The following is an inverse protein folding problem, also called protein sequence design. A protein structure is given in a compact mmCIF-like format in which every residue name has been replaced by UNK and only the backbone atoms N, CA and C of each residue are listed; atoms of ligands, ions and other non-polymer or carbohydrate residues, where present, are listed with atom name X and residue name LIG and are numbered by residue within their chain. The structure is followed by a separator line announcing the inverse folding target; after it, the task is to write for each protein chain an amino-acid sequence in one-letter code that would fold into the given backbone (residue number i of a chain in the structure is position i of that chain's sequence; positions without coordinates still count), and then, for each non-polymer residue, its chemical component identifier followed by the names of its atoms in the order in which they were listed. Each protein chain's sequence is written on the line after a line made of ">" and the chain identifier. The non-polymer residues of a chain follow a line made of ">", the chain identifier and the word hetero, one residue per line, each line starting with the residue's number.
data_IF_325452653042
#
_entry.id   IF_325452653042
#
_cell.length_a   1.000
_cell.length_b   1.000
_cell.length_c   1.000
_cell.angle_alpha   90.00
_cell.angle_beta   90.00
_cell.angle_gamma   90.00
#
_symmetry.space_group_name_H-M   'P 1'
#
loop_
_entity.id
_entity.type
_entity.pdbx_description
1 polymer ?
#
# COMPACT_ATOMS: atom_id res chain seq x y z
N UNK A 1 35.20 -15.65 -31.73
CA UNK A 1 34.23 -16.18 -30.81
C UNK A 1 32.98 -14.91 -30.94
N UNK A 2 32.47 -15.52 -31.77
CA UNK A 2 31.04 -14.39 -31.69
C UNK A 2 30.11 -14.61 -30.82
N UNK A 3 29.88 -13.49 -29.77
CA UNK A 3 28.80 -13.62 -28.42
C UNK A 3 27.26 -13.20 -29.50
N UNK A 4 26.75 -14.49 -29.16
CA UNK A 4 25.41 -14.52 -29.68
C UNK A 4 24.69 -13.50 -28.71
N UNK A 5 24.55 -12.38 -29.48
CA UNK A 5 23.54 -10.69 -29.18
C UNK A 5 22.27 -11.49 -29.05
N UNK A 6 22.40 -11.93 -27.02
CA UNK A 6 21.18 -11.76 -26.72
C UNK A 6 20.88 -9.90 -26.31
N UNK A 7 19.42 -9.78 -27.15
CA UNK A 7 18.92 -8.37 -26.66
C UNK A 7 17.99 -8.82 -25.68
N UNK A 8 18.75 -8.44 -24.58
CA UNK A 8 17.91 -8.42 -23.05
C UNK A 8 17.82 -6.93 -23.00
N UNK A 9 16.26 -6.27 -22.34
CA UNK A 9 16.22 -5.02 -22.23
C UNK A 9 16.50 -4.71 -20.98
N UNK A 10 16.64 -3.57 -20.81
CA UNK A 10 17.34 -3.12 -19.18
C UNK A 10 15.98 -2.81 -18.38
N UNK A 11 16.20 -2.65 -16.99
CA UNK A 11 14.52 -2.43 -16.10
C UNK A 11 15.27 -0.93 -15.80
N UNK A 12 14.24 0.00 -15.84
CA UNK A 12 14.97 1.44 -15.24
C UNK A 12 13.51 2.09 -14.41
N UNK A 13 13.76 2.45 -13.27
CA UNK A 13 12.81 2.83 -12.20
C UNK A 13 12.82 4.00 -12.41
N UNK A 14 10.96 4.17 -12.87
CA UNK A 14 11.23 6.10 -12.68
C UNK A 14 10.43 6.29 -11.54
N UNK A 15 10.67 8.01 -11.08
CA UNK A 15 10.24 8.12 -9.37
C UNK A 15 8.21 8.18 -8.86
N UNK A 16 7.61 7.23 -9.78
CA UNK A 16 6.54 7.00 -9.18
C UNK A 16 5.42 5.61 -9.33
N UNK A 17 6.89 5.32 -9.13
CA UNK A 17 6.72 3.17 -9.04
C UNK A 17 6.12 2.94 -10.21
N UNK A 18 6.45 3.77 -11.58
CA UNK A 18 6.58 3.20 -12.70
C UNK A 18 7.42 2.67 -13.39
N UNK A 19 7.39 0.87 -13.29
CA UNK A 19 8.79 0.27 -14.03
C UNK A 19 8.75 0.52 -15.82
N UNK A 20 9.93 1.31 -16.12
CA UNK A 20 10.05 1.62 -17.89
C UNK A 20 10.70 0.61 -17.76
N UNK A 21 10.79 0.26 -19.08
CA UNK A 21 11.89 -0.61 -19.80
C UNK A 21 12.16 0.11 -20.83
N UNK A 22 13.20 0.92 -21.21
CA UNK A 22 13.94 1.54 -22.16
C UNK A 22 14.04 0.42 -23.28
N UNK A 23 13.97 1.10 -24.53
CA UNK A 23 13.99 0.31 -26.04
C UNK A 23 13.19 -0.73 -26.14
N UNK A 24 11.78 -0.64 -25.25
CA UNK A 24 10.40 -1.83 -25.52
C UNK A 24 10.17 -1.32 -26.74
N UNK A 25 9.72 -1.66 -28.05
CA UNK A 25 9.07 -1.50 -28.78
C UNK A 25 7.36 -0.80 -28.98
N UNK A 26 6.70 0.26 -28.64
CA UNK A 26 5.61 0.41 -29.38
C UNK A 26 5.16 0.18 -30.14
N UNK A 27 4.24 -0.72 -30.58
CA UNK A 27 3.41 -0.48 -31.59
C UNK A 27 2.01 -0.60 -31.49
N UNK A 28 1.95 0.97 -32.45
CA UNK A 28 0.52 1.83 -32.72
C UNK A 28 -0.36 0.64 -33.39
N UNK A 29 -1.70 1.05 -32.60
CA UNK A 29 -2.34 0.05 -32.92
C UNK A 29 -4.07 0.65 -33.45
N UNK A 30 -4.45 0.78 -34.37
CA UNK A 30 -5.55 1.54 -34.33
C UNK A 30 -6.89 0.54 -34.59
N UNK A 31 -6.77 -0.69 -34.52
CA UNK A 31 -8.24 -1.58 -34.49
C UNK A 31 -7.79 -2.70 -33.69
N UNK A 32 -8.85 -3.29 -33.40
CA UNK A 32 -9.22 -4.53 -32.05
C UNK A 32 -8.24 -6.15 -33.39
N UNK A 33 -8.34 -6.02 -34.54
CA UNK A 33 -8.00 -7.11 -35.24
C UNK A 33 -6.18 -7.24 -35.04
N UNK A 34 -5.33 -5.63 -35.08
CA UNK A 34 -4.41 -5.38 -35.65
C UNK A 34 -3.75 -5.90 -33.81
N UNK A 35 -4.95 -5.39 -32.61
CA UNK A 35 -4.47 -6.06 -31.01
C UNK A 35 -3.92 -7.41 -31.24
N UNK A 36 -4.97 -8.02 -31.51
CA UNK A 36 -5.28 -8.65 -31.30
C UNK A 36 -3.76 -10.11 -32.13
N UNK A 37 -3.61 -9.49 -33.45
CA UNK A 37 -1.93 -9.91 -34.21
C UNK A 37 -0.56 -9.79 -33.52
N UNK A 38 -0.56 -8.56 -32.85
CA UNK A 38 0.25 -8.20 -31.91
C UNK A 38 0.85 -9.00 -30.29
N UNK A 39 -1.02 -9.16 -30.29
CA UNK A 39 -0.43 -10.22 -29.41
C UNK A 39 -0.35 -11.79 -29.38
N UNK A 40 -1.02 -12.26 -30.76
CA UNK A 40 -0.58 -13.30 -31.07
C UNK A 40 1.03 -13.65 -31.36
N UNK A 41 1.56 -12.27 -32.26
CA UNK A 41 3.06 -12.43 -32.39
C UNK A 41 3.73 -12.70 -31.23
N UNK A 42 3.70 -11.56 -30.10
CA UNK A 42 4.16 -11.37 -28.71
C UNK A 42 4.13 -12.83 -28.03
N UNK A 43 2.62 -13.73 -28.33
CA UNK A 43 2.61 -14.63 -27.70
C UNK A 43 3.50 -16.25 -28.17
N UNK A 44 3.65 -15.97 -29.73
CA UNK A 44 4.54 -16.84 -30.59
C UNK A 44 5.98 -16.64 -29.64
N UNK A 45 6.51 -15.43 -29.81
CA UNK A 45 7.85 -15.18 -29.11
C UNK A 45 8.13 -15.54 -27.41
N UNK A 46 7.77 -15.97 -27.19
CA UNK A 46 7.59 -16.37 -25.54
C UNK A 46 8.94 -17.30 -25.68
N UNK A 47 9.55 -18.14 -24.34
CA UNK A 47 10.62 -19.04 -24.47
C UNK A 47 9.73 -20.37 -24.61
N UNK A 48 9.99 -21.72 -25.26
CA UNK A 48 9.42 -22.76 -25.27
C UNK A 48 10.06 -23.33 -24.19
N UNK A 49 9.81 -23.87 -23.38
CA UNK A 49 9.90 -25.11 -22.32
C UNK A 49 10.78 -26.60 -23.23
N UNK A 50 11.77 -26.58 -22.52
CA UNK A 50 12.38 -27.72 -23.25
C UNK A 50 11.92 -29.10 -22.67
N UNK A 51 10.31 -29.18 -21.96
CA UNK A 51 9.83 -30.18 -20.77
C UNK A 51 8.88 -30.85 -21.81
N UNK A 52 8.90 -31.93 -22.34
CA UNK A 52 8.12 -32.41 -23.59
C UNK A 52 6.67 -33.46 -23.40
N UNK A 53 5.72 -32.81 -22.82
CA UNK A 53 4.67 -32.45 -22.63
C UNK A 53 3.11 -31.91 -23.78
N UNK A 54 3.43 -30.90 -23.87
CA UNK A 54 3.14 -30.44 -24.91
C UNK A 54 4.13 -29.05 -26.03
N UNK A 55 4.07 -29.87 -27.00
CA UNK A 55 4.76 -29.36 -28.20
C UNK A 55 4.65 -27.56 -28.56
N UNK A 56 3.37 -27.15 -27.64
CA UNK A 56 2.84 -26.01 -28.28
C UNK A 56 2.56 -25.06 -26.62
N UNK A 57 3.42 -25.76 -25.48
CA UNK A 57 2.83 -25.32 -24.22
C UNK A 57 4.26 -24.40 -23.95
N UNK A 58 3.73 -22.69 -24.00
CA UNK A 58 4.98 -21.55 -23.53
C UNK A 58 5.54 -22.06 -22.24
N UNK A 59 7.04 -21.92 -21.78
CA UNK A 59 7.96 -22.43 -20.50
C UNK A 59 6.83 -22.36 -19.55
N UNK A 60 6.72 -22.84 -18.35
CA UNK A 60 6.18 -22.42 -16.90
C UNK A 60 7.33 -21.75 -16.41
N UNK A 61 8.34 -21.24 -16.49
CA UNK A 61 8.90 -20.51 -15.71
C UNK A 61 9.13 -18.99 -16.54
N UNK A 62 8.79 -19.30 -17.80
CA UNK A 62 8.94 -17.41 -18.25
C UNK A 62 7.33 -16.61 -17.93
N UNK A 63 7.53 -15.43 -17.28
CA UNK A 63 7.04 -14.63 -17.11
C UNK A 63 7.01 -13.07 -18.17
N UNK A 64 5.56 -13.06 -18.54
CA UNK A 64 4.99 -11.98 -19.31
C UNK A 64 4.17 -11.07 -18.70
N UNK A 65 4.30 -10.32 -19.17
CA UNK A 65 3.33 -8.61 -19.01
C UNK A 65 3.11 -8.09 -20.20
N UNK A 66 1.66 -7.61 -20.31
CA UNK A 66 1.01 -6.78 -21.41
C UNK A 66 1.12 -5.15 -21.02
N UNK A 67 1.61 -4.01 -21.89
CA UNK A 67 1.71 -2.83 -21.46
C UNK A 67 1.21 -2.28 -22.90
N UNK A 68 0.07 -1.44 -21.92
CA UNK A 68 -0.75 -0.88 -22.68
C UNK A 68 -0.49 0.47 -23.07
N UNK A 69 0.68 0.90 -22.73
CA UNK A 69 1.49 2.39 -22.24
C UNK A 69 0.47 3.60 -22.56
N UNK A 70 0.38 3.84 -23.93
CA UNK A 70 -0.38 5.18 -23.96
C UNK A 70 -2.23 5.38 -23.44
N UNK A 71 -2.45 3.92 -23.64
CA UNK A 71 -3.98 3.58 -23.81
C UNK A 71 -4.48 3.72 -22.23
N UNK A 72 -3.62 3.22 -20.97
CA UNK A 72 -3.83 3.71 -19.92
C UNK A 72 -4.28 5.28 -19.81
N UNK A 73 -3.55 6.61 -20.13
CA UNK A 73 -3.73 7.77 -19.98
C UNK A 73 -4.97 8.20 -21.04
N UNK A 74 -5.57 7.20 -22.07
CA UNK A 74 -6.95 7.45 -22.91
C UNK A 74 -8.46 7.85 -21.55
N UNK A 75 -8.64 9.21 -21.87
CA UNK A 75 -10.09 9.37 -21.16
C UNK A 75 -10.85 8.34 -21.39
N UNK A 76 -11.92 7.89 -19.94
CA UNK A 76 -12.25 6.67 -19.84
C UNK A 76 -11.71 5.32 -19.25
N UNK A 77 -10.20 4.98 -20.19
CA UNK A 77 -9.93 4.03 -19.72
C UNK A 77 -8.82 4.62 -18.41
N UNK A 78 -8.40 5.80 -17.70
CA UNK A 78 -8.08 6.07 -17.09
C UNK A 78 -8.82 5.93 -15.85
N UNK A 79 -9.79 6.21 -15.90
CA UNK A 79 -10.80 5.93 -14.82
C UNK A 79 -11.14 4.90 -14.42
N UNK A 80 -10.62 3.82 -14.89
CA UNK A 80 -11.09 1.99 -15.06
C UNK A 80 -9.90 1.79 -13.75
N UNK A 81 -8.78 2.31 -14.25
CA UNK A 81 -7.34 2.28 -13.53
C UNK A 81 -7.00 2.84 -12.30
N UNK A 82 -7.81 4.21 -12.06
CA UNK A 82 -7.83 5.19 -10.82
C UNK A 82 -8.33 4.65 -9.97
N UNK A 83 -7.43 4.51 -8.93
CA UNK A 83 -7.91 3.61 -7.11
C UNK A 83 -9.19 4.79 -6.90
N UNK A 84 -10.02 4.36 -6.52
CA UNK A 84 -10.92 4.98 -5.99
C UNK A 84 -10.52 5.54 -4.73
N UNK A 85 -10.54 7.02 -4.41
CA UNK A 85 -9.96 8.24 -3.63
C UNK A 85 -10.21 7.06 -2.22
N UNK A 86 -9.47 6.92 -1.51
CA UNK A 86 -8.89 6.11 -0.20
C UNK A 86 -10.10 7.44 0.81
N UNK A 87 -11.20 6.32 1.04
CA UNK A 87 -12.13 6.98 2.14
C UNK A 87 -11.23 7.33 3.54
N UNK A 88 -11.13 8.07 4.03
CA UNK A 88 -10.91 8.73 5.75
C UNK A 88 -11.70 7.44 6.32
N UNK A 89 -10.78 6.40 6.35
CA UNK A 89 -11.49 5.93 7.80
C UNK A 89 -11.72 6.48 8.79
N UNK A 90 -13.12 6.93 9.58
CA UNK A 90 -12.90 7.90 10.59
C UNK A 90 -12.10 6.72 12.13
N UNK A 91 -11.56 7.09 12.75
CA UNK A 91 -11.32 6.00 13.76
C UNK A 91 -12.12 5.28 14.48
N UNK A 92 -12.33 4.30 14.19
CA UNK A 92 -12.89 3.07 14.65
C UNK A 92 -13.28 2.89 16.70
N UNK A 93 -14.31 2.26 16.97
CA UNK A 93 -14.10 2.50 18.49
C UNK A 93 -12.95 1.75 19.08
N UNK A 94 -11.93 1.39 18.51
CA UNK A 94 -11.02 0.42 18.97
C UNK A 94 -10.19 1.16 18.96
N UNK A 95 -10.04 2.07 17.83
CA UNK A 95 -8.99 3.10 17.72
C UNK A 95 -8.37 4.35 18.91
N UNK A 96 -10.35 4.47 19.24
CA UNK A 96 -9.89 4.89 20.53
C UNK A 96 -9.81 4.37 21.46
N UNK A 97 -10.59 3.35 22.14
CA UNK A 97 -9.93 2.39 23.30
C UNK A 97 -8.40 2.23 23.30
N UNK A 98 -7.75 1.99 22.56
CA UNK A 98 -6.13 2.15 22.49
C UNK A 98 -5.66 2.89 22.75
N UNK A 99 -6.03 3.94 22.69
CA UNK A 99 -5.57 5.82 23.44
C UNK A 99 -5.85 5.85 24.60
N UNK A 100 -7.20 4.78 25.18
CA UNK A 100 -7.45 5.56 26.75
C UNK A 100 -5.98 4.47 27.46
N UNK A 101 -5.80 5.11 28.35
CA UNK A 101 -4.52 5.07 29.81
C UNK A 101 -4.90 5.12 30.80
N UNK A 102 -4.12 4.90 31.48
CA UNK A 102 -4.66 4.94 32.99
C UNK A 102 -4.36 6.65 33.21
N UNK A 103 -4.23 7.19 32.62
CA UNK A 103 -4.44 8.45 32.79
C UNK A 103 -5.81 9.22 32.83
N UNK A 104 -6.49 8.32 32.10
CA UNK A 104 -8.01 8.44 31.64
C UNK A 104 -9.02 8.24 33.17
N UNK A 105 -8.35 7.22 33.94
CA UNK A 105 -9.10 6.61 34.94
C UNK A 105 -8.94 7.39 36.15
N UNK A 106 -7.57 8.73 36.20
CA UNK A 106 -7.25 9.23 37.18
C UNK A 106 -5.80 8.27 38.41
N UNK A 107 -5.62 7.27 37.64
CA UNK A 107 -4.67 6.66 38.65
C UNK A 107 -3.18 7.56 38.85
N UNK A 108 -3.48 8.55 37.89
CA UNK A 108 -1.98 9.19 38.07
C UNK A 108 -1.98 10.39 39.39
N UNK A 109 -3.39 10.75 38.98
CA UNK A 109 -3.55 11.88 39.80
C UNK A 109 -3.19 11.98 41.43
N UNK A 110 -3.24 10.74 41.78
CA UNK A 110 -2.98 10.51 43.64
C UNK A 110 -1.13 10.34 43.52
N UNK A 111 -0.58 10.26 42.05
CA UNK A 111 1.28 10.11 42.48
C UNK A 111 1.24 11.90 42.50
N UNK A 112 0.57 12.78 41.87
CA UNK A 112 1.14 14.08 41.51
C UNK A 112 1.32 15.16 42.88
N UNK A 113 1.06 14.43 44.01
CA UNK A 113 0.62 14.91 45.19
C UNK A 113 0.27 16.37 45.52
N UNK A 114 -0.92 16.60 44.80
CA UNK A 114 -1.54 17.73 44.71
C UNK A 114 -2.70 16.74 45.54
N UNK A 115 -3.39 16.00 45.59
CA UNK A 115 -4.37 15.90 46.79
C UNK A 115 -4.07 15.92 48.05
N UNK A 116 -2.51 15.22 48.83
CA UNK A 116 -2.30 15.35 49.91
C UNK A 116 -2.23 16.97 50.49
N UNK A 117 -1.78 18.01 49.30
CA UNK A 117 -1.44 19.28 49.59
C UNK A 117 -2.87 19.89 49.82
N UNK A 118 -3.81 19.65 49.09
CA UNK A 118 -5.57 19.65 49.15
C UNK A 118 -6.15 19.40 50.23
N UNK A 119 -6.19 17.97 51.17
CA UNK A 119 -6.66 17.16 51.85
C UNK A 119 -5.68 17.51 53.44
N UNK A 120 -5.38 17.79 53.57
CA UNK A 120 -4.32 17.75 54.88
C UNK A 120 -4.80 19.03 55.25
N UNK A 121 -5.05 20.36 54.86
CA UNK A 121 -5.72 21.57 55.83
C UNK A 121 -6.75 21.64 56.01
N UNK A 122 -7.70 20.84 54.92
CA UNK A 122 -9.20 20.57 54.89
C UNK A 122 -9.51 19.38 56.32
N UNK A 123 -8.42 18.77 56.53
CA UNK A 123 -8.87 17.82 57.34
C UNK A 123 -7.97 18.09 58.88
N UNK A 124 -7.24 19.28 58.87
CA UNK A 124 -6.92 20.11 60.00
C UNK A 124 -8.20 20.35 60.66
N UNK A 125 -9.01 21.62 59.27
CA UNK A 125 -9.88 22.28 59.57
C UNK A 125 -10.97 22.10 60.15
N UNK A 126 -11.44 20.98 59.60
CA UNK A 126 -12.51 19.17 60.05
C UNK A 126 -12.37 19.00 61.24
N UNK A 127 -11.13 18.50 61.80
CA UNK A 127 -10.96 18.58 63.05
C UNK A 127 -10.89 19.23 64.03
N UNK A 128 -10.45 20.81 63.60
CA UNK A 128 -10.52 21.67 64.85
C UNK A 128 -12.13 22.15 64.96
N UNK A 129 -12.58 22.20 63.67
CA UNK A 129 -14.44 22.63 63.55
C UNK A 129 -15.23 21.27 64.46
N UNK A 130 -14.67 20.06 64.75
CA UNK A 130 -15.54 18.52 64.94
C UNK A 130 -14.92 18.70 67.16
N UNK A 131 -13.59 19.30 67.26
CA UNK A 131 -13.23 19.50 68.42
C UNK A 131 -13.98 20.67 69.08
N UNK A 132 -13.91 21.54 68.75
CA UNK A 132 -14.78 23.11 69.00
C UNK A 132 -16.31 22.56 69.45
N UNK A 133 -16.68 21.46 68.59
CA UNK A 133 -18.07 20.66 69.12
C UNK A 133 -18.42 20.26 70.15
N UNK A 134 -17.51 19.75 70.68
CA UNK A 134 -17.46 18.72 71.75
C UNK A 134 -16.70 19.30 73.13
#
# INVERSE_FOLDING_TARGET
>A
MEAGFGCRLEIRQVYEGVHHVPGIVEAKVENIKEVWDVLQAGSNARAVGYNNVNDHEHSSRSHWYRYFGAAKKLPGVRELFEKPPELRKRRSRYDIFKRIDASYYGYRDDEDGILGKLEGPAEAEMHAAAVKEW
#
